data_IF_140940403408
#
_entry.id   IF_140940403408
#
_cell.length_a   1.000
_cell.length_b   1.000
_cell.length_c   1.000
_cell.angle_alpha   90.00
_cell.angle_beta   90.00
_cell.angle_gamma   90.00
#
_symmetry.space_group_name_H-M   'P 1'
#
loop_
_entity.id
_entity.type
_entity.pdbx_description
1 polymer ?
#
# COMPACT_ATOMS: atom_id res chain seq x y z
N UNK A 1 50.27 43.54 24.14
CA UNK A 1 49.70 43.75 22.63
C UNK A 1 48.38 42.58 22.66
N UNK A 2 47.18 43.66 23.26
CA UNK A 2 46.60 44.30 22.20
C UNK A 2 45.71 44.77 20.80
N UNK A 3 44.77 44.06 20.60
CA UNK A 3 43.65 44.72 19.78
C UNK A 3 44.54 44.23 17.77
N UNK A 4 43.00 43.48 17.33
CA UNK A 4 41.64 43.69 17.47
C UNK A 4 41.02 42.15 16.24
N UNK A 5 39.55 41.87 16.36
CA UNK A 5 39.16 41.26 15.29
C UNK A 5 38.56 41.93 13.90
N UNK A 6 38.61 41.40 13.10
CA UNK A 6 37.55 41.32 11.46
C UNK A 6 36.53 40.23 11.66
N UNK A 7 35.40 41.34 11.65
CA UNK A 7 34.36 40.93 11.25
C UNK A 7 34.59 40.57 9.50
N UNK A 8 33.94 39.49 8.99
CA UNK A 8 33.39 40.29 7.33
C UNK A 8 31.61 38.91 7.54
N UNK A 9 31.21 39.49 7.48
CA UNK A 9 29.12 39.29 7.19
C UNK A 9 29.57 38.87 5.38
N UNK A 10 28.83 38.22 4.96
CA UNK A 10 28.78 37.89 3.39
C UNK A 10 28.15 36.43 3.11
N UNK A 11 26.84 35.71 3.57
CA UNK A 11 25.77 35.90 2.74
C UNK A 11 25.52 35.22 1.38
N UNK A 12 24.99 33.98 1.68
CA UNK A 12 24.71 33.60 0.54
C UNK A 12 24.75 31.80 0.52
N UNK A 13 23.68 31.03 0.42
CA UNK A 13 23.62 29.74 0.56
C UNK A 13 23.22 28.65 1.00
N UNK A 14 21.75 28.67 1.64
CA UNK A 14 21.07 27.36 2.06
C UNK A 14 20.95 26.63 0.85
N UNK A 15 21.88 26.18 0.90
CA UNK A 15 21.68 24.89 0.22
C UNK A 15 21.59 23.44 1.37
N UNK A 16 19.98 23.26 1.00
CA UNK A 16 19.58 22.27 1.83
C UNK A 16 19.89 20.95 1.99
N UNK A 17 20.92 20.81 2.24
CA UNK A 17 21.91 19.30 1.81
C UNK A 17 21.87 18.75 3.37
N UNK A 18 20.83 18.44 3.96
CA UNK A 18 20.87 16.91 4.84
C UNK A 18 20.54 16.02 4.16
N UNK A 19 21.55 15.16 3.69
CA UNK A 19 21.89 13.80 4.16
C UNK A 19 22.66 13.53 5.35
N UNK A 20 22.01 12.81 6.40
CA UNK A 20 22.12 12.04 7.22
C UNK A 20 21.61 10.76 7.24
N UNK A 21 22.44 10.06 6.80
CA UNK A 21 22.34 8.63 7.29
C UNK A 21 23.02 8.16 8.06
N UNK A 22 22.63 7.61 9.49
CA UNK A 22 23.22 7.04 10.73
C UNK A 22 22.71 5.90 11.11
N UNK A 23 23.12 5.18 11.02
CA UNK A 23 23.24 3.96 11.61
C UNK A 23 21.92 2.89 11.57
N UNK A 24 21.87 1.54 10.94
CA UNK A 24 21.08 0.40 11.02
C UNK A 24 21.21 -0.55 12.50
N UNK A 25 20.48 -0.55 12.86
CA UNK A 25 19.86 -1.27 14.38
C UNK A 25 18.94 -2.55 13.94
N UNK A 26 19.07 -3.42 13.59
CA UNK A 26 18.26 -4.80 14.27
C UNK A 26 16.59 -4.66 14.21
N UNK A 27 16.01 -4.45 13.26
CA UNK A 27 14.58 -4.69 12.80
C UNK A 27 14.46 -5.14 11.36
N UNK A 28 14.65 -6.33 10.82
CA UNK A 28 13.93 -7.19 9.64
C UNK A 28 12.47 -7.01 9.68
N UNK A 29 11.80 -6.25 8.35
CA UNK A 29 10.63 -6.18 8.16
C UNK A 29 9.81 -5.60 8.87
N UNK A 30 10.17 -3.96 8.43
CA UNK A 30 8.95 -3.30 7.64
C UNK A 30 9.47 -1.90 7.78
N UNK A 31 10.14 -1.45 6.46
CA UNK A 31 10.51 0.09 6.18
C UNK A 31 10.38 0.20 4.39
N UNK A 32 9.34 0.54 4.22
CA UNK A 32 9.59 1.02 2.86
C UNK A 32 8.42 1.92 2.84
N UNK A 33 8.76 3.14 3.78
CA UNK A 33 7.41 4.28 4.29
C UNK A 33 8.37 5.15 5.17
N UNK A 34 8.21 6.15 4.86
CA UNK A 34 9.33 7.51 5.48
C UNK A 34 9.63 6.85 7.17
N UNK A 35 10.94 7.26 7.47
CA UNK A 35 11.37 6.46 8.54
C UNK A 35 10.83 7.56 9.99
N UNK A 36 10.02 8.31 9.59
CA UNK A 36 9.27 9.15 10.33
C UNK A 36 7.96 8.91 10.55
N UNK A 37 7.12 7.78 10.47
CA UNK A 37 5.41 7.81 10.74
C UNK A 37 5.41 7.44 11.83
N UNK A 38 4.69 8.44 12.85
CA UNK A 38 4.05 7.61 13.99
C UNK A 38 3.04 6.67 14.01
N UNK A 39 3.38 5.69 14.91
CA UNK A 39 2.83 3.96 14.87
C UNK A 39 1.46 4.11 15.08
N UNK A 40 0.92 5.24 15.80
CA UNK A 40 -0.35 5.57 15.67
C UNK A 40 -1.15 6.05 14.36
N UNK A 41 -0.59 6.49 13.28
CA UNK A 41 -0.32 6.73 11.86
C UNK A 41 -0.47 5.48 11.42
N UNK A 42 0.07 4.38 11.63
CA UNK A 42 0.30 3.35 10.95
C UNK A 42 -0.30 2.37 10.90
N UNK A 43 -0.40 1.77 12.33
CA UNK A 43 -1.23 0.66 12.85
C UNK A 43 -2.51 0.87 13.18
N UNK A 44 -3.07 0.26 12.89
CA UNK A 44 -4.58 -0.49 13.62
C UNK A 44 -4.57 -0.55 15.45
N UNK A 45 -5.22 -0.14 15.69
CA UNK A 45 -5.44 -0.26 17.47
C UNK A 45 -5.93 -1.81 17.42
N UNK A 46 -4.98 -2.59 17.16
CA UNK A 46 -5.61 -4.50 16.89
C UNK A 46 -4.42 -4.92 18.06
N UNK A 47 -4.71 -5.82 18.84
CA UNK A 47 -3.40 -6.76 19.59
C UNK A 47 -3.01 -7.28 18.80
N UNK A 48 -1.39 -7.49 19.04
CA UNK A 48 -0.46 -7.95 18.16
C UNK A 48 -0.90 -9.64 18.28
N UNK A 49 -1.16 -10.17 19.50
CA UNK A 49 -1.47 -11.69 19.84
C UNK A 49 -2.96 -11.83 19.28
N UNK A 50 -3.69 -11.05 18.44
CA UNK A 50 -5.16 -11.47 17.70
C UNK A 50 -4.98 -12.23 17.13
N UNK A 51 -5.77 -13.25 16.59
CA UNK A 51 -5.94 -14.14 15.24
C UNK A 51 -6.06 -13.51 14.09
N UNK A 52 -5.42 -13.91 12.97
CA UNK A 52 -5.71 -14.05 11.92
C UNK A 52 -6.74 -13.12 11.08
N UNK A 53 -7.90 -13.97 11.54
CA UNK A 53 -9.69 -13.60 11.28
C UNK A 53 -10.15 -12.32 12.12
N UNK A 54 -9.55 -11.93 13.43
CA UNK A 54 -9.47 -10.97 13.86
C UNK A 54 -8.91 -9.70 13.13
N UNK A 55 -7.80 -9.91 13.01
CA UNK A 55 -6.76 -9.00 12.19
C UNK A 55 -7.73 -8.55 11.03
N UNK A 56 -7.91 -9.86 9.87
CA UNK A 56 -8.35 -9.49 8.85
C UNK A 56 -9.63 -8.73 8.88
N UNK A 57 -10.71 -8.49 9.71
CA UNK A 57 -11.74 -7.91 10.15
C UNK A 57 -11.65 -6.68 10.64
N UNK A 58 -10.41 -6.54 11.64
CA UNK A 58 -10.04 -5.08 11.56
C UNK A 58 -9.50 -4.37 10.48
N UNK A 59 -9.17 -5.02 10.01
CA UNK A 59 -8.24 -4.50 8.74
C UNK A 59 -9.57 -4.02 7.42
N UNK A 60 -10.45 -4.97 6.96
CA UNK A 60 -11.27 -4.92 6.15
C UNK A 60 -12.43 -3.80 6.43
N UNK A 61 -12.72 -3.39 7.88
CA UNK A 61 -13.95 -2.78 8.14
C UNK A 61 -13.15 -1.06 8.52
N UNK A 62 -11.91 -1.14 8.46
CA UNK A 62 -11.21 0.21 9.02
C UNK A 62 -11.90 1.85 8.59
N UNK A 63 -12.35 2.02 7.45
CA UNK A 63 -12.33 2.53 6.61
C UNK A 63 -14.13 3.03 6.64
N UNK A 64 -14.99 2.33 6.80
CA UNK A 64 -16.49 2.54 7.15
C UNK A 64 -17.04 1.99 8.44
N UNK A 65 -17.91 2.90 8.47
CA UNK A 65 -18.49 2.52 9.94
C UNK A 65 -19.92 1.60 9.93
N UNK A 66 -20.14 0.87 10.85
CA UNK A 66 -21.42 -0.42 10.45
C UNK A 66 -22.77 -0.12 9.77
N UNK A 67 -22.73 1.28 10.07
CA UNK A 67 -24.04 1.08 9.34
C UNK A 67 -23.98 1.70 8.16
N UNK A 68 -22.48 2.20 7.71
CA UNK A 68 -22.72 2.66 6.24
C UNK A 68 -22.32 1.57 4.51
N UNK A 69 -22.87 2.15 4.04
CA UNK A 69 -22.88 1.48 2.60
C UNK A 69 -21.91 1.32 2.19
N UNK A 70 -20.75 0.32 1.79
CA UNK A 70 -19.76 0.02 1.44
C UNK A 70 -19.56 -0.85 -0.33
N UNK A 71 -18.77 -0.35 -0.95
CA UNK A 71 -17.81 -1.74 -1.97
C UNK A 71 -17.08 -2.33 -1.29
N UNK A 72 -16.01 -2.82 -1.89
CA UNK A 72 -14.94 -3.99 -1.79
C UNK A 72 -13.64 -4.20 -2.54
N UNK A 73 -12.70 -3.74 -2.20
CA UNK A 73 -12.21 -3.58 -3.11
C UNK A 73 -10.57 -4.95 -2.80
N UNK A 74 -10.33 -5.66 -3.57
CA UNK A 74 -8.39 -6.36 -3.26
C UNK A 74 -7.65 -6.59 -4.71
N UNK A 75 -6.78 -6.96 -4.55
CA UNK A 75 -5.62 -6.98 -5.37
C UNK A 75 -6.14 -8.86 -6.46
N UNK A 76 -5.69 -8.73 -7.65
CA UNK A 76 -5.81 -9.71 -8.25
C UNK A 76 -4.47 -10.57 -7.58
N UNK A 77 -4.84 -11.99 -7.59
CA UNK A 77 -3.62 -13.08 -6.45
C UNK A 77 -2.51 -13.67 -7.57
N UNK A 78 -1.95 -12.59 -7.95
CA UNK A 78 -0.91 -13.10 -9.18
C UNK A 78 0.76 -13.74 -8.09
N UNK A 79 0.72 -14.75 -8.68
CA UNK A 79 1.86 -15.66 -8.55
C UNK A 79 2.86 -15.20 -7.38
N UNK A 80 3.58 -14.21 -8.56
CA UNK A 80 4.34 -13.36 -8.22
C UNK A 80 4.40 -12.65 -7.01
N UNK A 81 3.72 -12.63 -6.24
CA UNK A 81 3.38 -11.39 -5.22
C UNK A 81 3.26 -12.82 -4.13
N UNK A 82 3.25 -13.75 -4.22
CA UNK A 82 3.14 -15.22 -3.10
C UNK A 82 4.77 -15.04 -2.74
N UNK A 83 5.37 -14.89 -3.11
CA UNK A 83 7.03 -14.74 -3.13
C UNK A 83 7.21 -14.27 -1.53
N UNK A 84 8.41 -15.15 -0.69
CA UNK A 84 8.31 -14.50 0.84
C UNK A 84 9.90 -13.97 1.21
N UNK A 85 10.70 -13.76 0.10
CA UNK A 85 11.88 -12.92 -0.23
C UNK A 85 11.85 -11.37 -0.17
N UNK A 86 12.67 -11.03 0.76
CA UNK A 86 12.95 -9.17 0.51
C UNK A 86 12.96 -8.68 -0.71
N UNK A 87 13.36 -9.23 -2.32
CA UNK A 87 13.18 -8.88 -3.38
C UNK A 87 11.97 -9.22 -4.17
N UNK A 88 10.86 -9.95 -3.34
CA UNK A 88 9.95 -10.53 -3.89
C UNK A 88 9.16 -9.30 -4.03
N UNK A 89 8.16 -9.22 -5.08
CA UNK A 89 6.83 -8.22 -5.75
C UNK A 89 6.08 -8.02 -4.57
N UNK A 90 5.80 -7.06 -4.26
CA UNK A 90 4.92 -6.37 -3.09
C UNK A 90 3.62 -6.21 -3.81
N UNK A 91 2.42 -6.99 -3.49
CA UNK A 91 0.89 -6.71 -4.15
C UNK A 91 0.70 -5.39 -3.97
N UNK A 92 -0.26 -4.59 -5.03
CA UNK A 92 -1.09 -3.76 -5.21
C UNK A 92 -1.92 -3.85 -3.53
N UNK A 93 -1.15 -3.10 -2.88
CA UNK A 93 -2.37 -2.68 -1.18
C UNK A 93 -2.82 -0.95 -1.25
N UNK A 94 -4.23 -0.84 -1.32
CA UNK A 94 -4.11 0.51 -1.06
C UNK A 94 -3.60 0.87 0.38
N UNK A 95 -3.55 2.19 0.16
CA UNK A 95 -2.43 3.09 0.80
C UNK A 95 -2.84 4.28 1.14
N UNK A 96 -3.82 5.05 0.50
CA UNK A 96 -4.63 6.08 0.89
C UNK A 96 -5.99 6.43 0.15
N UNK A 97 -6.88 6.31 0.76
CA UNK A 97 -8.45 6.29 0.45
C UNK A 97 -8.65 7.92 0.90
N UNK A 98 -9.34 9.03 0.13
CA UNK A 98 -9.35 10.32 -0.03
C UNK A 98 -8.72 10.93 1.46
N UNK A 99 -7.19 11.44 0.76
CA UNK A 99 -6.32 11.19 1.44
C UNK A 99 -5.83 10.56 2.95
N UNK A 100 -7.09 10.04 3.50
CA UNK A 100 -7.06 8.98 4.69
C UNK A 100 -5.57 8.08 4.28
N UNK A 101 -4.69 7.72 5.08
CA UNK A 101 -3.68 6.32 5.24
C UNK A 101 -4.37 5.12 5.85
N UNK A 102 -4.60 4.39 4.51
CA UNK A 102 -4.65 2.75 4.98
C UNK A 102 -3.68 2.05 6.21
N UNK A 103 -4.44 1.95 7.34
CA UNK A 103 -3.62 1.25 8.28
C UNK A 103 -3.13 0.08 8.42
N UNK A 104 -2.29 -0.58 8.56
CA UNK A 104 -1.87 -2.12 9.00
C UNK A 104 -1.94 -2.66 10.56
N UNK A 105 -1.93 -4.13 10.29
CA UNK A 105 -1.85 -4.56 11.65
C UNK A 105 -0.13 -4.53 12.38
N UNK A 106 -0.09 -4.23 13.04
CA UNK A 106 1.04 -4.96 13.78
C UNK A 106 1.24 -6.08 14.43
N UNK A 107 2.04 -6.59 13.59
CA UNK A 107 2.47 -8.40 13.59
C UNK A 107 3.29 -8.66 15.50
N UNK A 108 3.33 -9.52 15.36
CA UNK A 108 3.65 -9.86 17.09
C UNK A 108 5.23 -10.80 16.38
N UNK A 109 6.34 -10.03 17.09
CA UNK A 109 7.38 -10.66 16.41
C UNK A 109 7.71 -12.19 16.91
N UNK A 110 6.75 -12.43 18.02
CA UNK A 110 6.70 -13.76 19.29
C UNK A 110 5.59 -14.46 18.60
N UNK A 111 5.17 -14.64 17.74
CA UNK A 111 4.33 -15.31 16.80
C UNK A 111 3.43 -15.46 15.43
N UNK A 112 4.13 -16.51 14.90
CA UNK A 112 4.16 -15.88 13.40
C UNK A 112 3.36 -16.19 12.98
N UNK A 113 2.34 -17.43 13.41
CA UNK A 113 1.17 -17.82 13.24
C UNK A 113 0.14 -16.58 12.80
N UNK A 114 0.45 -15.46 13.84
CA UNK A 114 -0.83 -14.33 13.87
C UNK A 114 -0.31 -13.38 12.53
N UNK A 115 0.83 -13.44 12.20
CA UNK A 115 1.22 -12.08 11.24
C UNK A 115 0.57 -12.59 10.04
N UNK A 116 -0.13 -11.32 9.53
CA UNK A 116 -0.33 -10.97 8.60
C UNK A 116 0.76 -10.29 7.65
N UNK A 117 0.48 -11.35 6.12
CA UNK A 117 1.57 -11.13 5.66
C UNK A 117 1.25 -9.91 4.65
N UNK A 118 2.15 -9.40 3.40
CA UNK A 118 1.40 -8.71 2.00
C UNK A 118 0.37 -8.94 1.31
N UNK A 119 0.59 -10.12 1.43
CA UNK A 119 -0.48 -10.81 0.30
C UNK A 119 -1.57 -11.23 1.26
N UNK A 120 -2.09 -11.40 2.58
CA UNK A 120 -3.02 -11.43 2.64
C UNK A 120 -3.59 -10.15 2.89
N UNK A 121 -2.96 -8.96 3.18
CA UNK A 121 -3.57 -7.89 2.73
C UNK A 121 -4.19 -7.55 1.68
N UNK A 122 -3.68 -7.93 0.43
CA UNK A 122 -4.15 -7.75 -0.62
C UNK A 122 -5.09 -8.43 -0.66
N UNK A 123 -5.13 -9.31 -0.09
CA UNK A 123 -6.37 -10.62 -0.41
C UNK A 123 -7.66 -10.37 0.03
N UNK A 124 -7.31 -9.25 1.13
CA UNK A 124 -8.83 -9.07 2.56
C UNK A 124 -9.33 -8.07 1.62
N UNK A 125 -11.16 -8.41 1.08
CA UNK A 125 -11.88 -7.73 0.72
C UNK A 125 -11.64 -6.31 1.68
N UNK A 126 -11.18 -5.15 1.39
CA UNK A 126 -11.26 -4.03 2.13
C UNK A 126 -12.29 -3.46 1.48
N UNK A 127 -13.14 -2.85 2.62
CA UNK A 127 -14.25 -2.15 2.77
C UNK A 127 -14.12 -0.77 2.37
N UNK A 128 -15.06 -0.21 1.18
CA UNK A 128 -14.67 1.43 1.07
C UNK A 128 -16.08 2.02 0.95
N UNK A 129 -16.08 3.43 1.41
CA UNK A 129 -17.35 3.94 1.23
C UNK A 129 -17.77 3.85 -0.10
N UNK A 130 -18.77 4.19 -0.54
CA UNK A 130 -19.60 4.33 -1.85
C UNK A 130 -19.90 5.69 -2.03
N UNK A 131 -19.25 5.99 -3.53
CA UNK A 131 -19.54 7.30 -4.14
C UNK A 131 -18.19 7.86 -4.74
N UNK A 132 -18.00 8.95 -4.82
CA UNK A 132 -16.57 9.01 -5.73
C UNK A 132 -15.31 9.59 -4.76
N UNK A 133 -14.09 9.33 -4.93
CA UNK A 133 -13.23 9.19 -4.60
C UNK A 133 -11.99 8.97 -5.07
N UNK A 134 -10.37 9.49 -4.35
CA UNK A 134 -9.47 9.18 -4.72
C UNK A 134 -8.54 8.36 -3.71
N UNK A 135 -8.01 7.74 -4.37
CA UNK A 135 -7.29 6.40 -4.48
C UNK A 135 -5.89 6.30 -4.64
N UNK A 136 -4.94 6.30 -3.85
CA UNK A 136 -3.36 5.68 -3.81
C UNK A 136 -2.92 4.15 -3.46
N UNK A 137 -2.89 3.66 -4.47
CA UNK A 137 -2.10 2.21 -4.53
C UNK A 137 -0.95 2.33 -4.28
N UNK A 138 -0.25 1.16 -3.09
CA UNK A 138 1.19 0.77 -3.65
C UNK A 138 1.49 -0.52 -3.84
N UNK A 139 2.62 -0.89 -4.39
CA UNK A 139 3.45 -2.03 -4.66
C UNK A 139 4.53 -1.80 -5.07
N UNK A 140 5.51 -3.23 -4.75
CA UNK A 140 7.01 -2.91 -4.76
C UNK A 140 7.54 -4.19 -5.76
N UNK A 141 8.73 -3.69 -6.22
CA UNK A 141 9.87 -5.07 -6.79
C UNK A 141 11.03 -4.68 -6.39
N UNK A 142 12.22 -5.32 -5.99
CA UNK A 142 12.84 -5.12 -5.01
C UNK A 142 12.88 -3.85 -4.41
N UNK A 143 14.45 -3.06 -4.48
CA UNK A 143 14.33 -2.13 -3.07
C UNK A 143 13.54 -0.76 -3.78
N UNK A 144 12.20 -0.87 -4.92
CA UNK A 144 11.39 0.63 -4.85
C UNK A 144 9.92 0.17 -4.69
N UNK A 145 9.64 1.10 -4.39
CA UNK A 145 7.99 0.83 -3.75
C UNK A 145 7.61 2.23 -4.98
N UNK A 146 6.33 1.64 -5.59
CA UNK A 146 5.64 2.32 -6.43
C UNK A 146 4.52 2.98 -6.02
N UNK A 147 4.08 3.94 -6.20
CA UNK A 147 2.66 4.69 -5.40
C UNK A 147 1.81 5.16 -6.99
N UNK A 148 0.46 4.48 -6.85
CA UNK A 148 -0.41 4.58 -8.08
C UNK A 148 -1.11 5.55 -7.69
N UNK A 149 -1.79 6.81 -7.94
CA UNK A 149 -2.63 7.78 -8.07
C UNK A 149 -3.47 7.48 -8.98
N UNK A 150 -4.97 7.29 -8.26
CA UNK A 150 -6.06 7.17 -9.36
C UNK A 150 -7.42 8.14 -8.87
N UNK A 151 -7.44 9.00 -9.34
CA UNK A 151 -8.99 9.93 -8.78
C UNK A 151 -10.13 9.86 -9.59
N UNK A 152 -11.11 10.35 -8.84
CA UNK A 152 -12.58 10.07 -9.32
C UNK A 152 -13.01 8.79 -9.70
N UNK A 153 -12.49 7.78 -8.55
CA UNK A 153 -13.40 6.41 -8.66
C UNK A 153 -14.59 6.37 -8.24
N UNK A 154 -15.50 6.13 -8.90
CA UNK A 154 -16.56 5.89 -8.71
C UNK A 154 -17.19 4.36 -8.25
N UNK A 155 -17.44 4.58 -6.68
CA UNK A 155 -18.03 2.74 -5.87
C UNK A 155 -19.14 2.62 -5.49
N UNK A 156 -19.67 2.03 -6.44
CA UNK A 156 -21.45 1.02 -6.05
C UNK A 156 -21.40 0.48 -4.93
N UNK A 157 -22.56 0.75 -3.95
CA UNK A 157 -23.05 -0.26 -3.23
C UNK A 157 -23.40 -1.76 -3.44
N UNK A 158 -22.66 -2.26 -2.75
CA UNK A 158 -22.69 -3.72 -2.36
C UNK A 158 -21.92 -4.78 -3.87
N UNK A 159 -21.04 -3.99 -4.47
CA UNK A 159 -20.13 -3.93 -5.48
C UNK A 159 -18.94 -4.68 -5.15
N UNK A 160 -18.22 -6.15 -6.02
CA UNK A 160 -16.69 -6.34 -5.44
C UNK A 160 -15.89 -6.04 -6.70
N UNK A 161 -14.59 -5.34 -5.78
CA UNK A 161 -13.80 -4.41 -7.17
C UNK A 161 -12.67 -4.83 -6.59
N UNK A 162 -11.72 -5.16 -7.94
CA UNK A 162 -10.25 -5.67 -8.05
C UNK A 162 -9.66 -5.00 -8.70
N UNK A 163 -8.29 -4.51 -8.16
CA UNK A 163 -7.22 -3.96 -8.62
C UNK A 163 -6.28 -5.06 -9.49
N UNK A 164 -5.75 -4.49 -10.83
CA UNK A 164 -5.08 -5.63 -11.58
C UNK A 164 -3.92 -4.79 -12.40
N UNK A 165 -3.00 -5.34 -12.97
CA UNK A 165 -2.20 -4.93 -13.79
C UNK A 165 -2.21 -5.53 -15.52
N UNK A 166 -2.42 -4.03 -16.26
CA UNK A 166 -1.85 -4.52 -17.45
C UNK A 166 -0.82 -4.54 -18.26
N UNK A 167 0.12 -5.60 -18.52
CA UNK A 167 1.58 -5.65 -19.04
C UNK A 167 1.70 -5.49 -20.13
N UNK A 168 1.85 -3.79 -20.48
CA UNK A 168 1.95 -3.99 -22.18
C UNK A 168 3.33 -3.96 -22.92
N UNK A 169 3.38 -5.00 -23.72
CA UNK A 169 4.47 -5.09 -24.46
C UNK A 169 5.61 -3.85 -24.98
N UNK A 170 6.72 -3.47 -24.70
CA UNK A 170 7.62 -2.27 -25.13
C UNK A 170 6.96 -1.07 -24.13
N UNK A 171 6.22 -1.85 -23.45
CA UNK A 171 5.41 -0.54 -22.51
C UNK A 171 5.46 -0.27 -20.85
N UNK A 172 5.22 1.35 -20.29
CA UNK A 172 4.85 0.71 -18.90
C UNK A 172 3.74 0.20 -18.27
N UNK A 173 3.09 -0.37 -17.21
CA UNK A 173 2.84 -1.25 -16.80
C UNK A 173 1.25 -0.20 -16.45
N UNK A 174 -0.06 -0.72 -16.60
CA UNK A 174 -0.95 0.23 -16.62
C UNK A 174 -2.19 -0.51 -15.61
N UNK A 175 -2.86 0.00 -14.74
CA UNK A 175 -3.18 -0.52 -13.40
C UNK A 175 -4.69 -0.34 -14.31
N UNK A 176 -6.19 -1.24 -13.58
CA UNK A 176 -7.23 -0.91 -14.06
C UNK A 176 -7.86 -1.11 -12.51
N UNK A 177 -9.06 -1.06 -12.55
CA UNK A 177 -10.08 -1.20 -11.09
C UNK A 177 -11.08 -2.20 -12.08
N UNK A 178 -11.48 -2.94 -11.81
CA UNK A 178 -12.87 -3.38 -12.53
C UNK A 178 -13.84 -4.33 -11.11
N UNK A 179 -15.26 -4.29 -11.67
CA UNK A 179 -15.83 -5.31 -11.24
C UNK A 179 -15.55 -6.82 -11.43
N UNK A 180 -15.28 -8.10 -10.58
CA UNK A 180 -15.41 -8.88 -11.02
C UNK A 180 -16.38 -9.99 -10.16
N UNK A 181 -16.10 -11.16 -10.75
CA UNK A 181 -17.12 -12.52 -10.02
C UNK A 181 -15.84 -13.51 -9.90
N UNK A 182 -15.91 -14.39 -9.12
CA UNK A 182 -14.88 -15.88 -8.68
C UNK A 182 -15.34 -16.74 -9.83
N UNK A 183 -14.28 -16.91 -10.03
CA UNK A 183 -14.50 -18.77 -10.95
C UNK A 183 -14.24 -19.72 -9.79
N UNK A 184 -15.12 -20.72 -9.70
CA UNK A 184 -15.19 -21.67 -8.34
C UNK A 184 -14.42 -22.72 -8.89
N UNK A 185 -13.99 -22.74 -9.99
CA UNK A 185 -12.91 -23.80 -10.84
C UNK A 185 -11.34 -24.07 -10.42
N UNK A 186 -11.22 -22.88 -10.10
CA UNK A 186 -9.97 -22.25 -9.85
C UNK A 186 -9.69 -22.09 -8.11
N UNK A 187 -8.84 -22.28 -7.33
CA UNK A 187 -8.54 -21.70 -6.07
C UNK A 187 -8.63 -20.22 -5.83
N UNK A 188 -9.36 -19.27 -4.65
CA UNK A 188 -9.17 -17.97 -4.72
C UNK A 188 -7.96 -17.51 -4.65
N UNK A 189 -6.48 -18.33 -4.44
CA UNK A 189 -5.30 -17.51 -4.79
C UNK A 189 -4.82 -17.75 -6.03
N UNK A 190 -5.28 -18.53 -6.98
CA UNK A 190 -5.19 -18.11 -8.27
C UNK A 190 -5.46 -17.14 -9.32
N UNK A 191 -4.93 -16.57 -9.99
CA UNK A 191 -5.14 -15.05 -10.66
C UNK A 191 -6.26 -15.11 -11.49
N UNK A 192 -6.27 -16.89 -12.21
CA UNK A 192 -7.72 -17.30 -13.23
C UNK A 192 -8.56 -17.30 -12.39
N UNK A 193 -8.80 -17.25 -11.10
CA UNK A 193 -9.66 -17.74 -10.21
C UNK A 193 -10.73 -16.01 -10.64
N UNK A 194 -9.91 -14.97 -10.55
CA UNK A 194 -11.02 -13.48 -10.99
C UNK A 194 -11.17 -13.87 -12.62
N UNK A 195 -12.37 -13.24 -12.70
CA UNK A 195 -13.15 -13.27 -13.71
C UNK A 195 -13.46 -11.64 -13.79
N UNK A 196 -12.85 -10.75 -14.40
CA UNK A 196 -13.04 -9.08 -14.90
C UNK A 196 -14.52 -9.06 -15.90
N UNK A 197 -15.23 -8.54 -15.15
CA UNK A 197 -16.47 -8.40 -15.52
C UNK A 197 -16.40 -6.65 -16.63
N UNK A 198 -16.01 -5.82 -15.73
CA UNK A 198 -16.41 -4.33 -16.29
C UNK A 198 -15.61 -3.44 -16.05
N UNK A 199 -14.76 -3.04 -16.81
CA UNK A 199 -13.26 -2.48 -15.60
C UNK A 199 -13.85 -0.57 -15.98
N UNK A 200 -13.91 0.10 -14.28
CA UNK A 200 -14.30 1.59 -14.18
C UNK A 200 -13.22 2.12 -14.29
N UNK A 201 -11.96 1.91 -14.19
CA UNK A 201 -10.77 2.73 -14.44
C UNK A 201 -9.91 1.71 -15.45
N UNK A 202 -9.39 2.55 -16.64
CA UNK A 202 -7.99 1.62 -16.81
C UNK A 202 -7.39 2.65 -17.64
N UNK A 203 -5.77 2.32 -17.85
CA UNK A 203 -5.21 3.13 -18.40
C UNK A 203 -3.98 3.92 -17.30
N UNK A 204 -4.28 3.80 -15.87
CA UNK A 204 -3.00 4.30 -15.49
C UNK A 204 -2.26 3.69 -15.22
N UNK A 205 -1.35 4.50 -15.37
CA UNK A 205 0.31 4.45 -15.53
C UNK A 205 0.51 3.84 -13.98
N UNK A 206 1.40 2.66 -14.02
CA UNK A 206 2.25 2.51 -12.47
C UNK A 206 3.03 3.34 -12.41
N UNK A 207 2.51 3.50 -11.06
CA UNK A 207 3.75 4.48 -10.50
C UNK A 207 3.90 5.69 -10.58
N UNK A 208 2.75 6.32 -11.07
CA UNK A 208 2.48 7.76 -11.53
C UNK A 208 2.52 8.75 -10.79
N UNK A 209 2.26 8.05 -9.23
CA UNK A 209 2.81 9.39 -8.22
C UNK A 209 4.05 9.63 -7.83
N UNK A 210 4.38 8.60 -7.24
CA UNK A 210 6.05 8.64 -6.44
C UNK A 210 6.46 7.26 -6.34
N UNK A 211 7.65 7.41 -6.40
CA UNK A 211 8.89 6.30 -6.72
C UNK A 211 9.60 6.55 -5.31
N UNK A 212 9.53 5.45 -4.43
CA UNK A 212 10.82 5.46 -3.49
C UNK A 212 11.99 4.27 -3.36
N UNK A 213 13.06 4.52 -3.41
CA UNK A 213 14.06 3.39 -3.36
C UNK A 213 14.56 3.57 -1.84
N UNK A 214 14.61 1.73 -1.46
CA UNK A 214 14.49 1.71 -0.20
C UNK A 214 16.54 0.56 0.03
N UNK A 215 16.96 1.35 0.73
CA UNK A 215 18.11 0.97 1.03
C UNK A 215 18.45 0.28 1.90
#
# INVERSE_FOLDING_TARGET
MQIKPLLLIGLFGILSGCQVVTNADNKKSVSMLPLHIPDEVRYLNVSPKASIEEKREAYTNQLVSSAEQYATIKTIPYEFFQGSGSLSAYPYTLYNFDQKRVKFIENSMLSPSTTMTRFDYSQSKLKLPVGQHDLVFVSGVGSHSYFTEIKNVTLEANKDYVIGVDRIPNGKAQVFIAEYEIDSKFKPNEPESIIVKKRIIQGIEHGNFKRVSVY
#
